data_IF_121126040333
#
_entry.id   IF_121126040333
#
_cell.length_a   1.000
_cell.length_b   1.000
_cell.length_c   1.000
_cell.angle_alpha   90.00
_cell.angle_beta   90.00
_cell.angle_gamma   90.00
#
_symmetry.space_group_name_H-M   'P 1'
#
loop_
_entity.id
_entity.type
_entity.pdbx_description
1 polymer ?
#
# COMPACT_ATOMS: atom_id res chain seq x y z
N UNK A 1 6.10 9.37 -5.09
CA UNK A 1 5.89 9.31 -6.57
C UNK A 1 6.98 9.51 -7.47
N UNK A 2 7.31 8.86 -8.00
CA UNK A 2 8.25 9.75 -8.96
C UNK A 2 7.81 9.67 -10.24
N UNK A 3 6.80 9.75 -10.91
CA UNK A 3 6.62 10.43 -12.08
C UNK A 3 4.99 10.74 -12.29
N UNK A 4 4.31 11.48 -12.20
CA UNK A 4 3.02 11.79 -12.97
C UNK A 4 2.56 11.64 -14.50
N UNK A 5 1.97 10.74 -14.79
CA UNK A 5 1.89 10.98 -16.19
C UNK A 5 0.73 11.89 -16.59
N UNK A 6 0.38 12.43 -17.64
CA UNK A 6 -0.90 13.49 -18.04
C UNK A 6 -1.44 12.44 -19.04
N UNK A 7 -2.49 12.18 -18.83
CA UNK A 7 -3.22 11.29 -20.18
C UNK A 7 -3.78 12.05 -21.52
N UNK A 8 -3.92 13.75 -20.98
CA UNK A 8 -3.93 14.56 -22.26
C UNK A 8 -2.64 14.80 -23.04
N UNK A 9 -1.41 15.11 -22.31
CA UNK A 9 -0.14 14.57 -23.03
C UNK A 9 0.52 13.04 -23.91
N UNK A 10 -0.46 12.14 -23.53
CA UNK A 10 -0.45 11.21 -24.02
C UNK A 10 -1.19 10.69 -25.22
N UNK A 11 -2.21 11.37 -25.08
CA UNK A 11 -3.49 11.71 -26.48
C UNK A 11 -2.47 12.26 -27.20
N UNK A 12 -2.30 13.40 -27.19
CA UNK A 12 -1.59 14.45 -27.91
C UNK A 12 -0.47 14.61 -28.50
N UNK A 13 0.22 13.01 -28.02
CA UNK A 13 1.43 12.67 -28.80
C UNK A 13 1.83 11.77 -29.45
N UNK A 14 0.16 11.07 -29.95
CA UNK A 14 -0.42 9.93 -30.41
C UNK A 14 -0.03 8.50 -30.15
N UNK A 15 0.35 8.65 -28.99
CA UNK A 15 0.35 7.10 -28.26
C UNK A 15 -0.83 6.80 -28.21
N UNK A 16 -1.63 6.60 -28.18
CA UNK A 16 -3.35 6.17 -28.65
C UNK A 16 -3.06 5.56 -29.97
N UNK A 17 -2.74 5.75 -30.71
CA UNK A 17 -2.40 5.12 -32.22
C UNK A 17 -1.39 4.49 -32.22
N UNK A 18 -0.24 4.73 -31.94
CA UNK A 18 0.66 3.99 -31.80
C UNK A 18 0.63 2.07 -31.09
N UNK A 19 -0.39 2.81 -29.62
CA UNK A 19 -0.49 1.15 -29.17
C UNK A 19 -1.91 0.33 -29.83
N UNK A 20 -2.57 0.93 -30.74
CA UNK A 20 -3.32 0.63 -31.21
C UNK A 20 -2.14 -0.10 -32.38
N UNK A 21 -1.65 0.40 -33.49
CA UNK A 21 -1.12 -0.25 -34.00
C UNK A 21 -0.25 -1.39 -33.92
N UNK A 22 0.59 -1.23 -32.87
CA UNK A 22 1.12 -2.65 -32.10
C UNK A 22 0.14 -3.65 -32.15
N UNK A 23 -0.22 -3.26 -31.67
CA UNK A 23 -1.56 -4.57 -31.02
C UNK A 23 -2.29 -5.34 -32.81
N UNK A 24 -2.41 -3.66 -33.51
CA UNK A 24 -3.03 -4.57 -35.35
C UNK A 24 -1.81 -5.23 -35.68
N UNK A 25 -0.80 -4.90 -35.83
CA UNK A 25 0.43 -5.26 -36.79
C UNK A 25 0.67 -6.85 -35.64
N UNK A 26 -0.06 -7.20 -34.36
CA UNK A 26 0.30 -8.38 -33.94
C UNK A 26 -0.94 -9.17 -33.66
N UNK A 27 -2.13 -8.91 -34.79
CA UNK A 27 -3.35 -9.49 -35.00
C UNK A 27 -4.51 -9.63 -34.07
N UNK A 28 -4.32 -8.45 -33.11
CA UNK A 28 -5.33 -8.52 -31.86
C UNK A 28 -6.43 -7.48 -31.70
N UNK A 29 -6.31 -6.31 -33.24
CA UNK A 29 -7.51 -5.90 -33.80
C UNK A 29 -8.31 -5.97 -34.86
N UNK A 30 -8.94 -5.70 -35.02
CA UNK A 30 -10.23 -6.11 -35.90
C UNK A 30 -11.03 -5.13 -36.25
N UNK A 31 -12.02 -5.14 -37.27
CA UNK A 31 -13.02 -4.58 -37.55
C UNK A 31 -14.06 -5.55 -37.52
N UNK A 32 -15.19 -5.14 -36.61
CA UNK A 32 -16.48 -6.55 -36.89
C UNK A 32 -17.75 -5.29 -35.66
N UNK A 33 -19.01 -6.32 -35.37
CA UNK A 33 -20.19 -5.75 -34.37
C UNK A 33 -20.39 -6.71 -33.60
N UNK A 34 -20.50 -6.29 -32.07
CA UNK A 34 -20.42 -6.47 -31.28
C UNK A 34 -22.25 -7.05 -30.90
N UNK A 35 -22.16 -8.23 -30.16
CA UNK A 35 -23.21 -8.40 -30.02
C UNK A 35 -24.11 -7.69 -28.67
N UNK A 36 -25.37 -7.29 -28.58
CA UNK A 36 -25.47 -6.49 -27.34
C UNK A 36 -25.52 -6.72 -26.06
N UNK A 37 -25.65 -6.11 -25.29
CA UNK A 37 -25.19 -6.06 -23.95
C UNK A 37 -25.78 -6.77 -23.12
N UNK A 38 -25.53 -8.39 -22.52
CA UNK A 38 -26.42 -9.31 -21.87
C UNK A 38 -27.20 -8.54 -21.11
N UNK A 39 -28.73 -8.88 -21.06
CA UNK A 39 -29.88 -8.53 -19.83
C UNK A 39 -30.47 -7.27 -20.45
N UNK A 40 -30.07 -6.05 -21.37
CA UNK A 40 -31.25 -4.74 -22.05
C UNK A 40 -30.59 -4.74 -23.13
N UNK A 41 -31.30 -5.03 -24.17
CA UNK A 41 -30.83 -3.70 -25.28
C UNK A 41 -31.62 -2.57 -24.89
N UNK A 42 -30.45 -2.00 -24.98
CA UNK A 42 -31.03 -0.35 -24.94
C UNK A 42 -31.88 0.01 -26.40
N UNK A 43 -32.93 0.80 -26.01
CA UNK A 43 -33.85 1.26 -27.60
C UNK A 43 -33.45 2.20 -27.78
N UNK A 44 -31.99 2.39 -28.11
CA UNK A 44 -30.73 2.73 -29.17
C UNK A 44 -30.10 1.94 -29.58
N UNK A 45 -29.61 0.60 -29.69
CA UNK A 45 -28.92 -0.09 -29.94
C UNK A 45 -29.39 -0.44 -31.14
N UNK A 46 -27.97 -0.11 -32.64
CA UNK A 46 -27.61 -0.09 -33.49
C UNK A 46 -26.41 -1.15 -33.93
N UNK A 47 -26.74 -2.17 -34.48
CA UNK A 47 -25.32 -2.97 -35.14
C UNK A 47 -24.59 -1.94 -36.16
N UNK A 48 -23.40 -1.58 -35.63
CA UNK A 48 -22.32 -1.11 -36.43
C UNK A 48 -21.16 -1.69 -36.19
N UNK A 49 -20.01 -1.29 -37.69
CA UNK A 49 -18.71 -1.72 -37.41
C UNK A 49 -17.92 -1.35 -36.91
N UNK A 50 -17.13 -1.45 -35.54
CA UNK A 50 -16.47 -0.83 -34.72
C UNK A 50 -14.80 -1.55 -34.71
N UNK A 51 -13.81 -0.61 -34.16
CA UNK A 51 -12.83 -1.27 -34.05
C UNK A 51 -12.62 -1.90 -33.12
N UNK A 52 -12.29 -3.26 -33.25
CA UNK A 52 -12.74 -3.93 -31.95
C UNK A 52 -10.74 -4.50 -31.63
N UNK A 53 -10.62 -5.01 -30.45
CA UNK A 53 -9.70 -5.35 -29.86
C UNK A 53 -10.44 -7.27 -28.96
N UNK A 54 -9.35 -8.07 -29.46
CA UNK A 54 -10.00 -9.34 -29.32
C UNK A 54 -9.25 -9.80 -27.73
N UNK A 55 -9.76 -9.08 -27.03
CA UNK A 55 -9.77 -9.31 -25.31
C UNK A 55 -10.28 -10.38 -24.78
N UNK A 56 -11.17 -11.11 -25.61
CA UNK A 56 -11.63 -12.53 -25.34
C UNK A 56 -10.83 -13.44 -25.71
N UNK A 57 -9.60 -13.64 -26.51
CA UNK A 57 -8.23 -14.11 -26.72
C UNK A 57 -7.58 -14.34 -25.51
N UNK A 58 -7.37 -13.21 -25.08
CA UNK A 58 -6.77 -13.13 -23.64
C UNK A 58 -7.41 -13.13 -21.96
N UNK A 59 -8.26 -13.79 -22.17
CA UNK A 59 -9.66 -14.20 -20.97
C UNK A 59 -10.39 -13.06 -20.51
N UNK A 60 -10.58 -11.94 -21.25
CA UNK A 60 -12.01 -11.34 -21.10
C UNK A 60 -13.47 -11.83 -21.60
N UNK A 61 -14.19 -11.46 -21.27
CA UNK A 61 -15.63 -12.18 -21.11
C UNK A 61 -16.11 -11.76 -22.48
N UNK A 62 -15.71 -10.52 -23.50
CA UNK A 62 -15.89 -9.92 -24.80
C UNK A 62 -14.86 -9.01 -25.58
N UNK A 63 -15.14 -9.13 -26.55
CA UNK A 63 -13.82 -8.28 -27.08
C UNK A 63 -14.40 -6.59 -27.15
N UNK A 64 -13.59 -5.46 -26.97
CA UNK A 64 -13.79 -4.13 -26.75
C UNK A 64 -13.34 -3.51 -27.82
N UNK A 65 -14.21 -2.49 -27.91
CA UNK A 65 -15.05 -1.40 -28.67
C UNK A 65 -13.45 0.05 -28.56
N UNK A 66 -12.27 -0.18 -29.28
CA UNK A 66 -11.32 0.96 -29.34
C UNK A 66 -11.94 2.38 -29.65
N UNK A 67 -12.53 2.39 -30.87
CA UNK A 67 -13.43 3.93 -31.17
C UNK A 67 -14.64 3.74 -30.89
N UNK A 68 -15.45 5.41 -30.59
CA UNK A 68 -16.16 5.61 -30.74
C UNK A 68 -17.21 5.97 -32.06
N UNK A 69 -18.37 5.97 -32.09
CA UNK A 69 -19.14 5.98 -33.55
C UNK A 69 -18.84 7.75 -34.18
N UNK A 70 -17.80 8.44 -33.44
CA UNK A 70 -17.86 10.08 -34.27
C UNK A 70 -16.22 9.79 -34.28
N UNK A 71 -15.38 7.78 -34.38
CA UNK A 71 -14.14 8.10 -34.67
C UNK A 71 -13.41 8.28 -33.59
N UNK A 72 -13.55 8.77 -32.33
CA UNK A 72 -12.92 9.52 -31.49
C UNK A 72 -12.37 8.12 -30.42
N UNK A 73 -11.08 8.00 -29.78
CA UNK A 73 -11.00 7.14 -29.19
C UNK A 73 -11.94 6.67 -27.70
N UNK A 74 -12.33 5.58 -27.34
CA UNK A 74 -12.39 4.98 -26.10
C UNK A 74 -11.57 5.34 -25.02
N UNK A 75 -11.80 5.33 -23.67
CA UNK A 75 -10.96 5.50 -22.56
C UNK A 75 -10.31 4.48 -22.07
N UNK A 76 -11.09 3.09 -22.93
CA UNK A 76 -9.64 1.77 -23.02
C UNK A 76 -9.06 2.02 -23.71
N UNK A 77 -9.01 2.70 -24.88
CA UNK A 77 -7.71 2.99 -26.08
C UNK A 77 -6.97 3.71 -25.34
N UNK A 78 -7.14 4.68 -24.64
CA UNK A 78 -6.10 5.64 -23.49
C UNK A 78 -5.97 5.39 -22.38
N UNK A 79 -6.44 3.76 -21.98
CA UNK A 79 -5.68 3.20 -21.20
C UNK A 79 -5.26 2.15 -21.35
N UNK A 80 -5.42 1.65 -22.63
CA UNK A 80 -4.15 0.97 -23.57
C UNK A 80 -2.90 1.22 -23.94
N UNK A 81 -2.46 2.61 -24.21
CA UNK A 81 -1.67 3.22 -24.08
C UNK A 81 -0.98 3.54 -22.81
N UNK A 82 -1.80 3.98 -22.07
CA UNK A 82 -0.87 4.02 -20.90
C UNK A 82 -0.28 3.16 -20.31
N UNK A 83 -0.86 2.10 -20.77
CA UNK A 83 -0.36 0.73 -20.18
C UNK A 83 0.92 0.27 -20.92
N UNK A 84 0.97 1.02 -22.22
CA UNK A 84 1.99 0.59 -22.91
C UNK A 84 3.79 1.55 -22.74
N UNK A 85 3.37 3.16 -22.42
CA UNK A 85 3.92 3.51 -21.94
C UNK A 85 4.81 2.88 -20.22
N UNK A 86 4.18 2.53 -19.50
CA UNK A 86 4.70 1.93 -18.29
C UNK A 86 5.36 0.30 -18.76
N UNK A 87 5.24 -0.33 -19.43
CA UNK A 87 5.86 -1.21 -20.35
C UNK A 87 7.31 -0.77 -20.24
N UNK A 88 7.23 -0.05 -21.62
CA UNK A 88 8.12 0.41 -22.39
C UNK A 88 9.33 1.20 -21.39
N UNK A 89 8.52 1.80 -20.35
CA UNK A 89 9.52 2.36 -19.38
C UNK A 89 9.97 2.02 -18.39
N UNK A 90 9.45 0.39 -18.06
CA UNK A 90 9.72 -0.40 -16.82
C UNK A 90 10.40 -1.48 -17.61
N UNK A 91 9.90 -2.21 -18.11
CA UNK A 91 10.32 -3.54 -18.75
C UNK A 91 10.02 -4.66 -17.62
N UNK A 92 9.29 -4.09 -16.79
CA UNK A 92 9.11 -5.41 -15.51
C UNK A 92 7.30 -5.55 -15.43
N UNK A 93 7.50 -6.47 -14.34
CA UNK A 93 5.39 -6.25 -13.97
C UNK A 93 5.25 -5.12 -13.48
N UNK A 94 3.60 -5.07 -14.09
CA UNK A 94 3.26 -4.07 -13.53
C UNK A 94 2.33 -3.87 -12.50
N UNK A 95 2.08 -3.05 -11.16
CA UNK A 95 1.00 -3.17 -10.04
C UNK A 95 -0.15 -2.04 -10.72
N UNK A 96 -1.45 -2.46 -10.67
CA UNK A 96 -2.28 -1.20 -10.76
C UNK A 96 -3.03 -1.77 -9.28
N UNK A 97 -3.75 -0.03 -8.93
CA UNK A 97 -4.64 -0.16 -7.79
C UNK A 97 -5.70 0.99 -8.07
N UNK A 98 -7.11 0.40 -8.20
CA UNK A 98 -8.18 0.39 -8.66
C UNK A 98 -9.03 0.74 -7.39
N UNK A 99 -10.02 1.49 -7.47
CA UNK A 99 -11.12 1.19 -6.31
C UNK A 99 -12.19 -0.33 -7.03
N UNK A 100 -12.84 -0.55 -6.55
CA UNK A 100 -13.75 -1.44 -6.02
C UNK A 100 -14.63 -1.62 -7.50
N UNK A 101 -15.48 0.12 -7.49
CA UNK A 101 -16.45 -0.14 -8.89
C UNK A 101 -15.39 -0.18 -10.01
N UNK A 102 -14.19 -0.36 -10.43
CA UNK A 102 -13.55 -0.81 -11.31
C UNK A 102 -13.16 -2.48 -11.65
N UNK A 103 -13.91 -3.36 -10.28
CA UNK A 103 -13.75 -4.47 -10.68
C UNK A 103 -14.16 -5.27 -12.17
N UNK A 104 -15.28 -4.67 -12.56
CA UNK A 104 -15.53 -5.26 -13.87
C UNK A 104 -14.32 -4.40 -15.10
N UNK A 105 -13.40 -3.94 -14.89
CA UNK A 105 -12.40 -2.97 -15.51
C UNK A 105 -10.96 -3.85 -16.16
N UNK A 106 -11.01 -4.82 -14.43
CA UNK A 106 -9.67 -5.86 -14.19
C UNK A 106 -9.43 -6.89 -15.59
N UNK A 107 -10.43 -7.52 -15.87
CA UNK A 107 -10.03 -8.65 -16.98
C UNK A 107 -9.54 -8.02 -18.34
N UNK A 108 -10.34 -6.97 -18.93
CA UNK A 108 -9.84 -6.24 -19.94
C UNK A 108 -8.61 -5.66 -20.08
N UNK A 109 -8.05 -5.45 -18.95
CA UNK A 109 -6.95 -4.77 -18.76
C UNK A 109 -5.63 -5.15 -18.43
N UNK A 110 -5.85 -6.78 -17.91
CA UNK A 110 -4.96 -7.75 -18.13
C UNK A 110 -4.96 -8.47 -19.60
N UNK A 111 -6.00 -8.55 -20.32
CA UNK A 111 -6.40 -8.54 -21.54
C UNK A 111 -5.28 -7.96 -22.43
N UNK A 112 -5.29 -6.74 -22.04
CA UNK A 112 -4.65 -5.80 -23.01
C UNK A 112 -2.98 -5.73 -22.74
N UNK A 113 -2.58 -5.95 -21.53
CA UNK A 113 -1.10 -6.00 -21.24
C UNK A 113 -0.64 -6.73 -21.43
N UNK A 114 -1.04 -7.82 -21.50
CA UNK A 114 -0.98 -9.24 -21.74
C UNK A 114 -0.47 -9.26 -23.80
N UNK A 115 -1.19 -9.00 -24.43
CA UNK A 115 -1.40 -8.76 -25.64
C UNK A 115 -0.51 -8.03 -25.94
N UNK A 116 -0.02 -6.53 -25.34
CA UNK A 116 1.09 -5.49 -26.17
C UNK A 116 2.18 -6.39 -25.24
N UNK A 117 2.59 -6.81 -24.34
CA UNK A 117 3.65 -7.64 -23.95
C UNK A 117 4.06 -8.91 -24.16
N UNK A 118 3.54 -10.01 -24.83
CA UNK A 118 3.37 -11.11 -25.22
C UNK A 118 3.54 -11.94 -23.71
N UNK A 119 3.02 -11.18 -22.95
CA UNK A 119 3.74 -12.20 -21.19
C UNK A 119 2.14 -12.23 -20.63
N UNK A 120 1.94 -12.95 -20.63
CA UNK A 120 0.88 -13.76 -19.34
C UNK A 120 1.45 -13.27 -17.84
N UNK A 121 0.23 -13.14 -16.85
CA UNK A 121 0.36 -12.08 -15.78
C UNK A 121 1.46 -10.64 -15.56
N UNK A 122 1.59 -10.14 -16.75
CA UNK A 122 2.57 -9.27 -16.35
C UNK A 122 2.48 -7.60 -16.06
N UNK A 123 0.58 -8.11 -15.70
CA UNK A 123 -0.17 -6.87 -14.71
C UNK A 123 -1.00 -7.62 -13.82
N UNK A 124 -0.75 -7.34 -12.46
CA UNK A 124 -1.09 -7.25 -11.24
C UNK A 124 -2.52 -6.48 -11.04
N UNK A 125 -3.63 -6.26 -10.61
CA UNK A 125 -4.42 -5.40 -10.25
C UNK A 125 -5.11 -5.50 -9.08
N UNK A 126 -4.47 -4.76 -7.78
CA UNK A 126 -5.14 -4.65 -6.21
C UNK A 126 -6.31 -4.08 -6.36
N UNK A 127 -7.61 -4.04 -5.67
CA UNK A 127 -9.07 -3.85 -5.75
C UNK A 127 -9.18 -3.31 -4.45
N UNK A 128 -8.99 -1.95 -4.06
CA UNK A 128 -9.52 -1.11 -2.94
C UNK A 128 -10.96 -0.97 -2.61
N UNK A 129 -11.13 -1.65 -1.25
CA UNK A 129 -12.44 -1.28 -0.83
C UNK A 129 -12.77 0.62 -0.49
N UNK A 130 -13.74 0.61 -0.42
CA UNK A 130 -14.45 1.93 -0.19
C UNK A 130 -14.05 2.49 1.63
N UNK A 131 -13.60 3.57 1.05
CA UNK A 131 -13.50 4.28 2.79
C UNK A 131 -14.81 4.77 3.13
N UNK A 132 -15.76 4.50 4.24
CA UNK A 132 -16.65 5.21 4.96
C UNK A 132 -15.97 6.28 6.23
N UNK A 133 -15.98 7.40 5.67
CA UNK A 133 -16.19 8.86 7.01
C UNK A 133 -16.72 8.65 8.20
N UNK A 134 -16.41 8.31 9.23
CA UNK A 134 -16.91 8.55 10.08
C UNK A 134 -17.00 9.59 11.08
N UNK A 135 -18.07 10.40 11.82
CA UNK A 135 -17.45 11.03 12.90
C UNK A 135 -18.68 10.91 14.33
N UNK A 136 -17.71 10.46 15.35
CA UNK A 136 -18.15 10.29 16.69
C UNK A 136 -19.33 8.27 16.55
N UNK A 137 -19.08 7.83 15.58
CA UNK A 137 -19.59 6.75 14.93
C UNK A 137 -20.77 6.62 14.05
N UNK A 138 -21.17 8.24 13.49
CA UNK A 138 -21.91 8.22 12.52
C UNK A 138 -21.32 8.73 11.25
N UNK A 139 -22.04 7.87 10.11
CA UNK A 139 -22.07 8.27 9.01
C UNK A 139 -21.42 9.72 8.52
N UNK A 140 -20.29 10.46 8.01
CA UNK A 140 -20.75 11.69 7.87
C UNK A 140 -21.45 12.05 6.24
N UNK A 141 -22.24 12.29 6.02
CA UNK A 141 -23.31 12.72 4.62
C UNK A 141 -22.21 13.64 3.58
N UNK A 142 -21.51 12.84 2.82
CA UNK A 142 -21.00 14.06 1.86
C UNK A 142 -22.36 13.98 0.57
N UNK A 143 -22.37 15.07 0.03
CA UNK A 143 -23.25 15.41 -1.69
C UNK A 143 -22.65 16.62 -2.27
N UNK A 144 -21.77 15.89 -3.16
CA UNK A 144 -21.62 17.24 -4.39
C UNK A 144 -22.54 18.05 -4.50
N UNK A 145 -23.96 18.14 -4.76
CA UNK A 145 -25.46 19.08 -4.74
C UNK A 145 -24.87 20.14 -3.35
N UNK A 146 -24.81 19.59 -2.43
CA UNK A 146 -25.11 20.61 -1.54
C UNK A 146 -23.38 21.10 -0.66
N UNK A 147 -22.88 21.10 -1.62
CA UNK A 147 -21.38 21.38 -1.22
C UNK A 147 -20.61 20.59 -0.19
N UNK A 148 -20.84 19.69 0.85
CA UNK A 148 -20.64 19.15 2.07
C UNK A 148 -19.90 18.00 1.44
N UNK A 149 -19.24 18.12 0.95
CA UNK A 149 -17.73 17.03 0.27
C UNK A 149 -16.25 17.65 1.19
N UNK A 150 -16.13 16.04 1.93
CA UNK A 150 -14.81 16.19 2.12
C UNK A 150 -13.51 15.90 1.83
N UNK A 151 -12.56 16.54 1.62
CA UNK A 151 -11.25 15.85 0.61
C UNK A 151 -10.51 15.20 1.24
N UNK A 152 -9.49 14.49 0.66
CA UNK A 152 -8.51 14.48 1.41
C UNK A 152 -7.67 14.97 2.30
N UNK A 153 -7.37 16.43 1.36
CA UNK A 153 -6.60 17.34 1.90
C UNK A 153 -7.35 17.57 3.41
N UNK A 154 -8.58 17.59 3.40
CA UNK A 154 -9.36 18.13 4.85
C UNK A 154 -8.70 16.95 5.75
N UNK A 155 -8.62 15.98 5.15
CA UNK A 155 -8.40 15.00 6.53
C UNK A 155 -6.90 14.87 6.86
N UNK A 156 -6.50 14.92 5.78
CA UNK A 156 -4.95 15.03 6.28
C UNK A 156 -4.46 16.35 7.66
N UNK A 157 -5.10 17.32 7.17
CA UNK A 157 -4.98 18.76 8.09
C UNK A 157 -5.63 18.16 9.33
N UNK A 158 -6.68 17.75 8.91
CA UNK A 158 -7.24 17.31 10.39
C UNK A 158 -6.81 15.89 11.91
N UNK A 159 -5.76 15.08 10.93
CA UNK A 159 -5.73 14.07 11.51
C UNK A 159 -4.16 14.19 11.48
N UNK A 160 -2.83 14.55 10.21
CA UNK A 160 -2.10 14.30 9.92
C UNK A 160 -1.71 12.59 8.69
N UNK A 161 -0.35 13.21 8.04
CA UNK A 161 -0.72 12.33 7.24
C UNK A 161 -0.47 10.48 7.66
N UNK A 162 0.82 11.18 8.74
CA UNK A 162 1.27 9.41 9.22
C UNK A 162 -0.06 8.58 9.96
N UNK A 163 -0.93 8.99 10.52
CA UNK A 163 -2.38 8.86 10.67
C UNK A 163 -3.30 8.11 9.97
N UNK A 164 -3.55 8.63 9.20
CA UNK A 164 -3.91 8.62 7.29
C UNK A 164 -3.57 7.03 6.97
N UNK A 165 -1.71 7.19 6.55
CA UNK A 165 -1.76 6.09 6.27
C UNK A 165 -1.16 4.93 7.11
N UNK A 166 -1.00 5.23 8.07
CA UNK A 166 -0.76 3.77 9.13
C UNK A 166 -2.42 3.09 9.24
N UNK A 167 -3.45 4.00 9.38
CA UNK A 167 -4.72 3.66 9.62
C UNK A 167 -5.45 2.45 8.52
N UNK A 168 -5.21 3.58 7.30
CA UNK A 168 -5.52 3.33 5.92
C UNK A 168 -4.84 1.51 5.39
N UNK A 169 -3.35 1.42 6.07
CA UNK A 169 -2.98 0.16 5.82
C UNK A 169 -2.76 -0.88 6.93
N UNK A 170 -3.76 -0.75 7.65
CA UNK A 170 -4.46 -1.67 8.70
C UNK A 170 -5.22 -2.62 8.01
N UNK A 171 -6.16 -2.34 6.93
CA UNK A 171 -6.73 -2.93 6.36
C UNK A 171 -6.52 -3.39 5.30
N UNK A 172 -6.54 -4.86 4.59
CA UNK A 172 -6.95 -5.38 3.69
C UNK A 172 -7.53 -4.93 2.48
N UNK A 173 -6.82 -4.74 1.27
CA UNK A 173 -7.07 -3.64 0.30
C UNK A 173 -9.06 -3.81 0.21
N UNK A 174 -9.35 -5.33 0.14
CA UNK A 174 -10.56 -5.93 0.19
C UNK A 174 -11.83 -5.48 1.28
N UNK A 175 -11.15 -5.10 2.17
CA UNK A 175 -12.18 -4.87 3.15
C UNK A 175 -12.66 -3.28 3.32
N UNK A 176 -13.63 -2.86 3.44
CA UNK A 176 -13.95 -1.99 3.88
C UNK A 176 -13.65 -1.46 5.51
N UNK A 177 -13.46 0.07 5.26
CA UNK A 177 -12.59 0.96 6.68
C UNK A 177 -13.85 1.71 6.83
N UNK A 178 -14.09 1.71 8.00
CA UNK A 178 -14.81 3.12 9.10
C UNK A 178 -13.76 3.85 9.87
N UNK A 179 -13.63 5.11 8.61
CA UNK A 179 -12.71 6.06 9.29
C UNK A 179 -13.15 6.86 10.30
N UNK A 180 -13.35 6.89 11.64
CA UNK A 180 -13.65 7.71 12.65
C UNK A 180 -12.92 8.91 12.82
N UNK A 181 -13.11 10.11 12.88
CA UNK A 181 -12.28 11.22 13.26
C UNK A 181 -11.74 11.74 14.55
N UNK A 182 -13.07 11.31 15.08
CA UNK A 182 -12.89 11.42 16.74
C UNK A 182 -11.65 10.74 17.68
N UNK A 183 -12.18 9.24 16.80
CA UNK A 183 -10.71 7.79 17.62
C UNK A 183 -9.50 8.19 16.84
N UNK A 184 -8.90 8.83 15.31
CA UNK A 184 -7.92 8.61 14.85
C UNK A 184 -7.47 9.93 15.59
N UNK A 185 -7.99 11.20 16.09
CA UNK A 185 -7.21 11.97 16.74
C UNK A 185 -6.56 11.86 17.36
N UNK A 186 -7.24 11.08 18.83
CA UNK A 186 -6.58 10.96 20.00
C UNK A 186 -5.20 10.48 19.92
N UNK A 187 -4.58 11.04 20.45
CA UNK A 187 -3.20 10.86 21.23
C UNK A 187 -2.84 9.74 22.31
N UNK A 188 -3.49 8.45 22.15
CA UNK A 188 -3.63 7.32 23.17
C UNK A 188 -2.89 6.26 22.92
N UNK A 189 -2.75 5.32 23.64
CA UNK A 189 -2.16 4.16 23.17
C UNK A 189 -3.35 3.35 22.29
N UNK A 190 -4.52 4.06 22.44
CA UNK A 190 -5.58 3.39 21.26
C UNK A 190 -5.34 3.66 20.08
N UNK A 191 -4.50 4.58 19.51
CA UNK A 191 -3.97 5.11 18.79
C UNK A 191 -2.72 4.39 18.13
N UNK A 192 -3.13 2.94 17.05
CA UNK A 192 -2.02 2.57 16.38
C UNK A 192 -0.59 2.86 16.16
N UNK A 193 -0.62 4.12 15.14
CA UNK A 193 0.43 4.69 14.81
C UNK A 193 1.64 5.37 15.73
N UNK A 194 0.78 6.00 16.97
CA UNK A 194 1.21 6.93 17.83
C UNK A 194 2.32 5.71 18.91
N UNK A 195 1.65 4.30 19.08
CA UNK A 195 2.04 3.50 19.50
C UNK A 195 3.39 2.63 19.25
N UNK A 196 3.32 2.93 17.88
CA UNK A 196 4.57 2.26 17.18
C UNK A 196 5.57 3.32 17.24
N UNK A 197 4.74 4.28 16.96
CA UNK A 197 6.19 5.83 17.11
C UNK A 197 6.63 5.77 18.81
N UNK A 198 6.04 5.65 19.56
CA UNK A 198 6.17 5.52 20.75
C UNK A 198 7.44 4.67 21.43
N UNK A 199 6.82 3.41 20.52
CA UNK A 199 8.09 2.43 20.93
C UNK A 199 9.94 2.84 20.49
N UNK A 200 9.68 3.55 19.14
CA UNK A 200 10.60 4.13 18.50
C UNK A 200 11.56 5.12 19.20
N UNK A 201 10.76 6.46 19.89
CA UNK A 201 10.99 7.55 20.34
C UNK A 201 11.87 7.09 21.87
N UNK A 202 11.19 6.05 22.99
CA UNK A 202 11.45 5.28 23.93
C UNK A 202 12.78 4.51 23.55
N UNK A 203 12.71 4.05 22.22
CA UNK A 203 14.27 3.35 22.02
C UNK A 203 14.99 4.10 22.07
N UNK A 204 15.28 5.32 20.69
CA UNK A 204 16.00 6.38 20.82
C UNK A 204 16.20 6.86 21.98
N UNK A 205 15.48 7.16 23.25
CA UNK A 205 15.51 7.98 24.28
C UNK A 205 16.59 6.97 25.16
N UNK A 206 16.40 5.50 25.09
CA UNK A 206 17.75 4.47 25.89
C UNK A 206 18.42 5.04 25.44
N UNK A 207 18.90 4.91 24.35
CA UNK A 207 20.17 4.60 23.57
C UNK A 207 20.84 6.00 23.87
N UNK A 208 20.20 7.55 23.81
CA UNK A 208 20.68 8.72 24.39
C UNK A 208 21.20 8.58 26.00
N UNK A 209 20.64 8.00 26.19
CA UNK A 209 21.15 7.78 27.74
C UNK A 209 22.10 6.97 28.11
N UNK A 210 22.47 5.91 27.20
CA UNK A 210 23.52 4.85 27.48
C UNK A 210 24.84 5.63 26.55
N UNK A 211 24.90 6.84 26.22
CA UNK A 211 25.89 7.55 25.76
C UNK A 211 26.61 6.20 24.77
N UNK A 212 28.24 6.32 25.44
CA UNK A 212 29.09 5.26 24.46
C UNK A 212 29.04 3.50 25.11
N UNK A 213 28.06 3.45 26.17
CA UNK A 213 27.91 2.34 26.87
C UNK A 213 27.48 1.05 25.75
N UNK A 214 26.81 1.60 24.64
CA UNK A 214 26.31 0.58 23.47
C UNK A 214 27.69 -0.33 22.44
N UNK A 215 28.88 0.48 22.96
CA UNK A 215 30.22 0.21 21.86
C UNK A 215 31.32 -0.94 23.05
N UNK A 216 31.80 -2.11 21.92
CA UNK A 216 32.78 -2.75 22.65
C UNK A 216 31.98 -4.16 22.95
N UNK A 217 32.30 -5.20 23.62
CA UNK A 217 31.95 -6.44 23.42
C UNK A 217 30.50 -6.10 24.36
N UNK A 218 29.82 -7.01 24.40
CA UNK A 218 28.45 -7.40 24.37
C UNK A 218 28.38 -9.01 24.62
N UNK A 219 27.63 -9.44 25.71
CA UNK A 219 27.52 -10.89 26.40
C UNK A 219 26.14 -11.10 25.66
N UNK A 220 25.59 -11.47 24.53
CA UNK A 220 24.70 -11.56 23.72
C UNK A 220 23.96 -13.11 24.12
N UNK A 221 24.92 -13.74 24.54
CA UNK A 221 24.32 -15.28 25.44
C UNK A 221 23.59 -14.78 26.73
N UNK A 222 23.68 -13.52 27.51
CA UNK A 222 22.77 -13.33 28.34
C UNK A 222 21.51 -13.13 28.19
N UNK A 223 20.79 -12.58 26.79
CA UNK A 223 19.83 -12.45 26.74
C UNK A 223 18.92 -13.32 26.81
N UNK A 224 18.03 -14.09 27.62
CA UNK A 224 17.81 -15.03 28.03
C UNK A 224 16.18 -14.85 28.63
N UNK A 225 16.21 -13.98 29.22
CA UNK A 225 15.01 -13.77 29.71
C UNK A 225 13.42 -13.56 28.51
N UNK A 226 11.94 -14.28 28.72
CA UNK A 226 11.03 -14.45 27.68
C UNK A 226 10.87 -13.24 27.38
N UNK A 227 11.01 -12.38 27.82
CA UNK A 227 10.43 -10.80 27.25
C UNK A 227 12.08 -10.15 26.28
N UNK A 228 12.79 -9.98 26.52
CA UNK A 228 14.41 -10.36 25.75
C UNK A 228 13.66 -11.07 24.40
N UNK A 229 13.53 -12.46 24.55
CA UNK A 229 13.14 -13.26 23.40
C UNK A 229 11.89 -12.90 22.70
N UNK A 230 11.15 -12.77 23.12
CA UNK A 230 10.29 -12.11 22.47
C UNK A 230 10.93 -11.25 21.37
N UNK A 231 11.22 -10.00 22.11
CA UNK A 231 11.54 -8.78 20.84
C UNK A 231 12.88 -9.66 19.97
N UNK A 232 13.63 -10.61 20.88
CA UNK A 232 14.81 -10.81 19.54
C UNK A 232 13.98 -12.21 18.48
N UNK A 233 12.33 -12.80 18.75
CA UNK A 233 12.22 -13.68 17.73
C UNK A 233 11.31 -12.45 16.70
N UNK A 234 10.61 -11.86 16.78
CA UNK A 234 10.04 -10.64 16.08
C UNK A 234 11.31 -10.23 15.62
N UNK A 235 12.49 -9.48 15.73
CA UNK A 235 13.27 -9.05 14.94
C UNK A 235 14.69 -9.82 14.25
N UNK A 236 14.34 -11.10 13.94
CA UNK A 236 14.99 -12.22 13.28
C UNK A 236 13.93 -12.54 11.94
N UNK A 237 12.40 -12.38 12.39
CA UNK A 237 11.57 -12.37 11.99
C UNK A 237 11.45 -11.40 10.54
N UNK A 238 12.43 -10.43 10.72
CA UNK A 238 11.87 -8.60 10.00
C UNK A 238 12.22 -9.58 8.58
N UNK A 239 13.26 -9.57 7.92
CA UNK A 239 13.16 -9.83 6.82
C UNK A 239 12.23 -10.76 5.86
N UNK A 240 11.83 -11.94 6.64
CA UNK A 240 10.85 -13.01 6.03
C UNK A 240 9.54 -11.76 5.76
N UNK A 241 9.51 -10.97 6.82
CA UNK A 241 7.98 -10.45 6.80
C UNK A 241 7.86 -9.42 5.49
N UNK A 242 8.80 -9.08 5.32
CA UNK A 242 8.80 -7.91 4.18
C UNK A 242 9.11 -8.61 2.75
N UNK A 243 9.67 -9.47 2.85
CA UNK A 243 9.65 -10.45 1.55
C UNK A 243 8.06 -11.33 1.38
N UNK A 244 7.95 -11.25 2.46
CA UNK A 244 6.26 -12.20 2.16
C UNK A 244 5.01 -10.99 2.25
N UNK A 245 4.67 -9.78 2.57
CA UNK A 245 4.59 -8.97 2.67
C UNK A 245 4.19 -8.33 0.83
N UNK A 246 5.40 -8.40 0.60
CA UNK A 246 5.87 -7.37 -1.04
C UNK A 246 5.56 -8.51 -2.25
N UNK A 247 5.77 -9.83 -1.84
CA UNK A 247 5.39 -11.24 -2.53
C UNK A 247 3.75 -11.29 -2.70
N UNK A 248 3.28 -11.29 -1.43
CA UNK A 248 1.41 -11.06 -1.91
C UNK A 248 1.09 -9.59 -1.92
N UNK A 249 2.01 -8.86 -2.04
CA UNK A 249 1.17 -7.37 -2.18
C UNK A 249 0.51 -6.64 -0.84
N UNK A 250 0.50 -7.28 -0.04
CA UNK A 250 -0.26 -6.89 1.49
C UNK A 250 0.98 -6.14 2.43
N UNK A 251 0.48 -4.54 2.47
CA UNK A 251 1.49 -3.94 3.29
C UNK A 251 1.11 -3.63 4.67
N UNK A 252 -0.78 -4.72 4.50
CA UNK A 252 -1.07 -4.51 5.70
C UNK A 252 -0.27 -5.34 7.04
N UNK A 253 0.67 -6.58 6.19
CA UNK A 253 1.21 -7.47 7.33
C UNK A 253 2.39 -6.36 7.90
N UNK A 254 2.75 -5.44 7.61
CA UNK A 254 4.21 -4.41 7.82
C UNK A 254 3.51 -3.70 9.21
N UNK A 255 2.32 -3.26 8.94
CA UNK A 255 1.36 -2.32 10.29
C UNK A 255 1.45 -3.26 11.22
N UNK A 256 0.50 -4.58 11.44
CA UNK A 256 0.36 -5.57 12.00
C UNK A 256 2.05 -5.91 12.88
N UNK A 257 2.82 -6.14 11.75
CA UNK A 257 3.95 -6.80 12.10
C UNK A 257 4.67 -5.41 13.51
N UNK A 258 4.44 -4.40 12.99
CA UNK A 258 4.72 -3.07 13.57
C UNK A 258 4.52 -3.12 15.39
N UNK A 259 2.66 -3.30 14.65
CA UNK A 259 2.31 -3.24 16.77
C UNK A 259 2.54 -4.23 17.15
N UNK A 260 2.73 -5.13 16.56
CA UNK A 260 3.54 -6.82 17.35
C UNK A 260 4.76 -6.04 18.17
N UNK A 261 5.97 -5.86 17.07
CA UNK A 261 7.00 -5.42 17.75
C UNK A 261 7.29 -4.49 19.14
N UNK A 262 6.16 -3.46 18.78
CA UNK A 262 6.16 -2.64 19.66
C UNK A 262 5.64 -2.72 20.85
N UNK A 263 4.61 -3.38 20.91
CA UNK A 263 3.95 -4.30 22.27
C UNK A 263 4.92 -5.17 22.84
N UNK A 264 5.44 -6.45 22.11
CA UNK A 264 6.98 -6.97 22.95
C UNK A 264 8.15 -5.96 23.33
N UNK A 265 8.36 -4.69 23.27
CA UNK A 265 8.95 -3.90 23.57
C UNK A 265 8.71 -3.32 24.68
N UNK A 266 7.65 -2.70 24.30
CA UNK A 266 6.94 -1.69 25.81
C UNK A 266 6.38 -2.97 27.16
N UNK A 267 6.41 -4.41 26.90
CA UNK A 267 6.21 -5.10 27.23
C UNK A 267 7.91 -5.89 28.19
N UNK A 268 8.56 -5.66 27.63
CA UNK A 268 9.97 -5.69 27.90
C UNK A 268 10.61 -4.48 28.51
N UNK A 269 10.21 -3.07 28.60
CA UNK A 269 10.38 -1.99 29.41
C UNK A 269 9.74 -1.86 30.35
N UNK A 270 8.34 -2.15 30.42
CA UNK A 270 7.37 -2.13 31.76
C UNK A 270 8.15 -3.41 32.42
N UNK A 271 8.35 -4.59 32.29
CA UNK A 271 9.42 -5.91 32.89
C UNK A 271 10.72 -5.03 33.47
N UNK A 272 11.66 -4.28 32.79
CA UNK A 272 12.46 -3.45 33.56
C UNK A 272 12.21 -2.49 34.35
N UNK A 273 11.34 -2.19 34.79
CA UNK A 273 11.08 -1.25 35.77
C UNK A 273 9.95 -1.37 36.90
N UNK A 274 9.49 -2.78 36.63
CA UNK A 274 9.57 -3.98 37.61
C UNK A 274 10.05 -4.96 38.55
N UNK A 275 11.43 -5.28 38.00
CA UNK A 275 12.58 -6.02 38.29
C UNK A 275 13.52 -4.91 37.35
N UNK A 276 14.29 -4.47 38.29
CA UNK A 276 15.91 -4.08 38.76
C UNK A 276 16.69 -4.97 37.18
N UNK A 277 16.59 -6.18 37.19
CA UNK A 277 17.61 -7.01 36.50
C UNK A 277 17.47 -7.05 35.02
N UNK A 278 16.21 -6.55 34.89
CA UNK A 278 15.64 -6.15 33.09
C UNK A 278 15.98 -4.45 32.80
N UNK A 279 16.39 -4.12 33.39
CA UNK A 279 16.63 -2.59 32.93
C UNK A 279 17.55 -2.67 32.12
N UNK A 280 17.30 -1.94 30.81
CA UNK A 280 18.50 -1.74 29.87
C UNK A 280 19.77 -1.48 30.27
N UNK A 281 19.70 -0.57 30.68
CA UNK A 281 21.50 0.15 31.74
C UNK A 281 21.50 -0.57 33.28
N UNK A 282 22.94 -1.16 33.06
CA UNK A 282 22.90 -1.82 34.40
C UNK A 282 24.54 -1.09 34.66
N UNK A 283 25.00 -0.22 35.38
CA UNK A 283 26.29 -0.20 35.78
C UNK A 283 27.30 -1.24 36.21
N UNK A 284 26.58 -2.02 37.12
CA UNK A 284 27.15 -3.29 37.88
C UNK A 284 27.46 -4.62 36.43
N UNK A 285 26.68 -4.52 35.65
CA UNK A 285 26.55 -5.36 34.19
C UNK A 285 27.17 -4.77 32.90
N UNK A 286 28.49 -4.65 32.49
CA UNK A 286 28.31 -3.52 31.62
C UNK A 286 28.21 -4.46 30.14
N UNK A 287 28.70 -5.57 30.55
CA UNK A 287 28.40 -6.32 28.81
C UNK A 287 27.45 -7.05 28.48
N UNK A 288 26.45 -7.22 30.02
CA UNK A 288 24.53 -7.50 29.63
C UNK A 288 24.45 -6.08 29.25
N UNK A 289 24.54 -4.93 30.02
CA UNK A 289 23.72 -3.56 29.52
C UNK A 289 24.61 -3.43 27.67
N UNK A 290 25.57 -3.36 27.44
CA UNK A 290 26.06 -3.27 26.27
C UNK A 290 24.55 -4.59 24.95
N UNK A 291 24.93 -5.49 25.74
CA UNK A 291 24.00 -6.95 24.82
C UNK A 291 22.36 -5.87 24.59
N UNK A 292 21.80 -5.46 25.89
CA UNK A 292 20.84 -4.77 25.73
C UNK A 292 20.29 -3.73 24.76
N UNK A 293 21.56 -2.79 24.82
CA UNK A 293 21.48 -1.92 24.47
C UNK A 293 21.75 -1.64 22.62
N UNK A 294 21.97 -3.18 22.32
CA UNK A 294 22.49 -3.63 20.80
C UNK A 294 20.86 -4.07 20.10
N UNK A 295 20.23 -5.06 21.25
CA UNK A 295 18.52 -5.09 20.77
C UNK A 295 17.61 -4.05 21.18
N UNK A 296 17.63 -3.05 21.27
CA UNK A 296 17.03 -1.82 21.89
C UNK A 296 17.50 -0.93 20.45
N UNK A 297 18.90 -0.78 20.00
CA UNK A 297 19.03 -0.19 18.49
C UNK A 297 18.45 -1.08 17.15
N UNK A 298 18.49 -2.77 17.84
CA UNK A 298 18.11 -3.46 16.33
C UNK A 298 16.66 -3.11 16.29
N UNK A 299 16.11 -2.91 17.42
CA UNK A 299 14.42 -2.48 18.00
C UNK A 299 14.38 -1.01 17.03
N UNK A 300 14.94 -0.01 17.35
CA UNK A 300 14.20 1.40 17.07
C UNK A 300 14.87 0.79 15.37
N UNK A 301 16.11 0.16 14.52
CA UNK A 301 16.28 -0.09 13.43
C UNK A 301 15.41 -0.59 12.78
N UNK A 302 14.82 -2.03 12.79
CA UNK A 302 13.05 -2.50 12.45
C UNK A 302 12.28 -1.53 12.15
N UNK A 303 11.95 -1.02 13.47
CA UNK A 303 10.54 0.41 14.02
C UNK A 303 10.73 1.26 12.53
N UNK A 304 11.99 1.77 12.49
CA UNK A 304 12.00 3.35 11.56
C UNK A 304 12.34 2.51 9.82
N UNK A 305 12.89 1.54 9.67
CA UNK A 305 12.90 0.77 8.32
C UNK A 305 11.23 0.15 7.98
N UNK A 306 10.29 -0.52 9.00
CA UNK A 306 8.96 -0.75 8.75
C UNK A 306 7.94 0.56 8.63
N UNK A 307 8.35 1.41 9.27
CA UNK A 307 7.83 3.04 8.99
C UNK A 307 7.81 3.45 7.92
N UNK A 308 9.03 3.46 7.33
CA UNK A 308 9.88 4.04 6.62
C UNK A 308 8.86 3.39 4.90
N UNK A 309 8.71 1.81 4.89
CA UNK A 309 8.03 1.02 4.08
C UNK A 309 7.05 1.64 3.55
N UNK A 310 6.03 2.11 4.96
CA UNK A 310 4.62 2.40 4.80
C UNK A 310 4.70 3.84 4.66
N UNK A 311 6.12 4.92 4.36
CA UNK A 311 5.88 6.33 4.19
C UNK A 311 5.76 7.11 5.07
N UNK A 312 5.80 6.63 6.95
CA UNK A 312 5.47 7.55 8.14
C UNK A 312 6.75 7.34 8.81
N UNK A 313 7.11 8.40 9.19
CA UNK A 313 8.07 8.89 10.00
C UNK A 313 8.42 8.05 11.38
N UNK A 314 9.48 8.11 11.40
CA UNK A 314 9.39 7.35 13.04
C UNK A 314 10.37 8.56 13.74
N UNK A 315 9.39 9.06 14.61
CA UNK A 315 9.95 10.03 15.68
C UNK A 315 10.73 9.91 16.97
N UNK A 316 11.68 10.22 16.91
CA UNK A 316 12.91 10.14 17.99
C UNK A 316 12.68 10.66 19.15
N UNK A 317 11.67 11.31 19.13
CA UNK A 317 11.00 12.34 20.46
C UNK A 317 9.12 12.05 20.41
N UNK A 318 8.92 12.21 21.56
CA UNK A 318 7.42 12.43 21.52
C UNK A 318 6.96 12.70 23.07
#
# INVERSE_FOLDING_TARGET
MDLFSSERALVESGAVQSAIDRLEEAGHVYRGILEPPKGKEPEDWEPREQLLFRASAFGDDTDRPLQKSDGSWTYFASDVAYHMDKLDRTGGPLINIFGVDHGGYVKRMMAAVEALSGRKGQLDIQLCQLVNLMENGKPVKMSKRAGTFVTVRDVIKAVGSDVIRFIMLTRRSEQTLDFDYARVTEQSRDNPVFYVQYAHARACSVLRQAEARAEGDAALHQLNDPAEMAVIRLLAGWPRQVVSAAAAHEPHRIAFYLMDLAAAFHALWTAGRENPDLRFIRDEAPLLTAARLRLVKATALVIRSGLGVLAIDAREEM
#
